data_IF_453390277480
#
_entry.id   IF_453390277480
#
_cell.length_a   1.000
_cell.length_b   1.000
_cell.length_c   1.000
_cell.angle_alpha   90.00
_cell.angle_beta   90.00
_cell.angle_gamma   90.00
#
_symmetry.space_group_name_H-M   'P 1'
#
loop_
_entity.id
_entity.type
_entity.pdbx_description
1 polymer ?
#
# COMPACT_ATOMS: atom_id res chain seq x y z
N UNK A 1 13.39 -7.25 9.46
CA UNK A 1 12.61 -5.98 9.67
C UNK A 1 11.27 -6.13 9.32
N UNK A 2 10.48 -5.64 10.29
CA UNK A 2 9.08 -6.23 10.24
C UNK A 2 8.02 -4.77 9.06
N UNK A 3 8.88 -4.34 8.44
CA UNK A 3 8.35 -2.95 8.09
C UNK A 3 7.93 -3.37 6.66
N UNK A 4 6.22 -3.64 6.09
CA UNK A 4 5.94 -3.53 5.11
C UNK A 4 5.33 -2.47 4.70
N UNK A 5 5.56 -1.98 3.30
CA UNK A 5 4.79 -1.20 2.14
C UNK A 5 3.27 -1.07 2.15
N UNK A 6 3.31 -2.12 1.74
CA UNK A 6 1.37 -2.40 1.65
C UNK A 6 0.78 -2.68 2.88
N UNK A 7 1.02 -2.99 4.19
CA UNK A 7 0.37 -2.49 4.99
C UNK A 7 0.06 -1.56 5.75
N UNK A 8 0.42 -0.19 5.19
CA UNK A 8 0.37 0.98 5.81
C UNK A 8 -0.21 1.58 4.95
N UNK A 9 -0.06 1.49 3.52
CA UNK A 9 -1.45 1.85 2.43
C UNK A 9 -2.81 1.50 2.38
N UNK A 10 -2.71 -0.06 3.60
CA UNK A 10 -4.62 0.08 3.48
C UNK A 10 -5.79 0.71 4.69
N UNK A 11 -4.25 1.20 5.88
CA UNK A 11 -5.17 2.24 6.61
C UNK A 11 -5.50 3.62 5.62
N UNK A 12 -4.81 4.19 4.68
CA UNK A 12 -4.93 5.24 3.65
C UNK A 12 -5.81 5.07 2.93
N UNK A 13 -5.93 3.83 2.38
CA UNK A 13 -7.20 3.44 1.72
C UNK A 13 -8.19 3.39 2.42
N UNK A 14 -8.14 2.98 3.59
CA UNK A 14 -10.05 2.86 4.49
C UNK A 14 -10.17 4.04 4.35
N UNK A 15 -9.59 5.09 5.45
CA UNK A 15 -9.77 6.52 5.68
C UNK A 15 -10.41 7.09 4.20
N UNK A 16 -9.49 7.20 3.46
CA UNK A 16 -10.25 7.94 1.97
C UNK A 16 -11.56 6.96 1.58
N UNK A 17 -11.98 6.29 1.68
CA UNK A 17 -13.07 5.40 1.82
C UNK A 17 -13.86 5.72 2.50
N UNK A 18 -14.23 6.23 3.81
CA UNK A 18 -14.95 6.86 4.90
C UNK A 18 -15.03 8.25 4.64
N UNK A 19 -14.00 9.01 3.57
CA UNK A 19 -14.31 10.24 3.22
C UNK A 19 -15.29 10.43 1.73
N UNK A 20 -16.48 11.82 2.50
CA UNK A 20 -17.56 12.60 1.58
C UNK A 20 -16.99 13.49 0.55
N UNK A 21 -15.82 13.50 0.32
CA UNK A 21 -14.90 13.99 -0.42
C UNK A 21 -13.70 13.92 -1.42
N UNK A 22 -13.02 14.21 -2.18
CA UNK A 22 -11.92 13.79 -2.05
C UNK A 22 -10.74 15.01 -1.26
N UNK A 23 -10.86 15.53 -1.63
CA UNK A 23 -9.98 16.91 -0.92
C UNK A 23 -9.79 16.40 0.77
N UNK A 24 -10.92 15.97 1.13
CA UNK A 24 -10.23 15.77 2.88
C UNK A 24 -10.09 14.08 2.90
N UNK A 25 -10.39 13.30 1.31
CA UNK A 25 -9.82 11.99 1.58
C UNK A 25 -8.07 12.17 1.54
N UNK A 26 -7.84 13.22 0.50
CA UNK A 26 -6.19 13.60 0.68
C UNK A 26 -5.56 13.52 1.72
N UNK A 27 -6.23 14.62 2.55
CA UNK A 27 -5.77 15.18 4.10
C UNK A 27 -5.32 14.17 4.71
N UNK A 28 -6.81 13.39 4.65
CA UNK A 28 -7.16 12.79 5.87
C UNK A 28 -5.44 11.07 5.44
N UNK A 29 -5.73 10.86 3.99
CA UNK A 29 -4.88 9.63 4.27
C UNK A 29 -3.45 10.40 4.69
N UNK A 30 -3.00 11.62 4.14
CA UNK A 30 -1.84 12.16 4.74
C UNK A 30 -1.21 11.97 5.53
N UNK A 31 -2.51 12.72 6.82
CA UNK A 31 -2.38 12.67 8.07
C UNK A 31 -2.60 11.70 8.83
N UNK A 32 -2.66 10.31 8.38
CA UNK A 32 -3.02 9.11 8.62
C UNK A 32 -1.59 8.24 8.49
N UNK A 33 -1.32 8.78 7.51
CA UNK A 33 0.22 7.70 7.60
C UNK A 33 1.14 8.74 7.92
N UNK A 34 1.45 10.05 8.53
CA UNK A 34 2.05 10.44 8.72
C UNK A 34 2.18 10.35 10.34
N UNK A 35 0.52 10.13 10.85
CA UNK A 35 0.75 9.56 12.61
C UNK A 35 1.13 7.95 12.66
N UNK A 36 0.82 7.39 11.52
CA UNK A 36 1.80 6.09 11.68
C UNK A 36 2.91 5.78 11.84
N UNK A 37 3.45 7.18 10.89
CA UNK A 37 5.15 6.37 11.38
C UNK A 37 5.38 7.15 12.08
N UNK A 38 5.24 8.40 12.60
CA UNK A 38 5.38 8.96 14.30
C UNK A 38 5.34 8.20 15.08
N UNK A 39 4.08 7.24 15.25
CA UNK A 39 3.58 6.66 16.35
C UNK A 39 4.65 5.45 16.41
N UNK A 40 5.19 4.76 15.44
CA UNK A 40 5.95 3.83 15.20
C UNK A 40 7.41 4.13 15.62
N UNK A 41 7.97 5.30 15.03
CA UNK A 41 9.36 5.73 15.84
C UNK A 41 9.20 6.23 17.38
N UNK A 42 8.21 6.69 17.33
CA UNK A 42 8.19 6.85 19.28
C UNK A 42 7.94 5.71 20.01
N UNK A 43 7.41 4.73 19.25
CA UNK A 43 6.90 3.40 20.34
C UNK A 43 8.37 2.95 20.20
N UNK A 44 9.59 2.51 19.10
CA UNK A 44 10.40 2.66 19.25
C UNK A 44 11.08 3.13 19.86
N UNK A 45 11.30 4.42 20.14
CA UNK A 45 12.01 5.24 21.08
C UNK A 45 12.14 5.34 22.68
N UNK A 46 9.90 4.83 22.73
CA UNK A 46 10.14 4.19 24.15
C UNK A 46 10.07 2.93 24.02
N UNK A 47 10.58 1.88 23.23
CA UNK A 47 11.36 0.86 23.69
C UNK A 47 12.56 0.83 24.15
N UNK A 48 13.00 1.51 23.21
CA UNK A 48 14.59 1.45 23.29
C UNK A 48 15.28 0.93 22.03
N UNK A 49 14.67 0.68 21.39
CA UNK A 49 14.75 0.22 19.68
C UNK A 49 15.63 1.40 19.04
N UNK A 50 17.13 0.90 19.02
CA UNK A 50 17.94 2.02 17.83
C UNK A 50 16.86 2.45 16.54
N UNK A 51 16.78 3.74 16.43
CA UNK A 51 16.38 3.79 14.97
C UNK A 51 17.55 5.19 14.22
N UNK A 52 17.05 5.30 13.10
CA UNK A 52 17.82 6.34 12.07
C UNK A 52 16.93 7.37 11.94
N UNK A 53 16.97 8.95 12.31
CA UNK A 53 16.31 9.88 11.89
C UNK A 53 16.05 9.88 10.61
N UNK A 54 16.79 9.83 9.65
CA UNK A 54 16.62 9.62 8.52
C UNK A 54 16.04 8.47 7.49
N UNK A 55 15.69 7.49 8.72
CA UNK A 55 15.08 6.47 8.41
C UNK A 55 13.70 6.81 8.50
N UNK A 56 13.24 7.63 9.75
CA UNK A 56 12.37 8.15 9.91
C UNK A 56 11.37 9.55 8.90
N UNK A 57 12.32 10.12 8.24
CA UNK A 57 12.41 11.14 7.39
C UNK A 57 11.75 10.52 6.01
N UNK A 58 12.62 9.06 5.64
CA UNK A 58 12.25 8.52 4.17
C UNK A 58 10.94 8.24 4.35
N UNK A 59 10.61 7.59 5.44
CA UNK A 59 8.94 6.72 5.91
C UNK A 59 8.00 7.96 5.87
N UNK A 60 8.74 9.47 5.89
CA UNK A 60 7.50 10.00 6.38
C UNK A 60 7.19 10.66 5.00
N UNK A 61 7.69 11.44 4.27
CA UNK A 61 8.03 11.10 2.63
C UNK A 61 7.46 10.49 1.95
N UNK A 62 8.12 9.04 1.65
CA UNK A 62 6.75 7.67 1.26
C UNK A 62 5.49 7.89 1.70
N UNK A 63 4.73 8.22 3.03
CA UNK A 63 3.88 8.11 3.54
C UNK A 63 2.75 9.17 3.31
N UNK A 64 3.50 10.37 2.82
CA UNK A 64 2.89 11.35 2.24
C UNK A 64 2.28 11.17 0.63
N UNK A 65 3.15 10.26 -0.03
CA UNK A 65 2.69 9.87 -1.44
C UNK A 65 1.71 8.55 -1.31
N UNK A 66 2.06 8.03 -0.45
CA UNK A 66 1.22 6.68 -0.55
C UNK A 66 -0.13 7.02 0.45
N UNK A 67 -0.38 8.26 1.25
CA UNK A 67 -1.47 8.41 1.77
C UNK A 67 -2.35 9.02 0.85
N UNK A 68 -1.74 10.17 0.01
CA UNK A 68 -2.70 10.85 -1.48
C UNK A 68 -3.28 9.46 -2.35
N UNK A 69 -2.35 8.27 -2.83
CA UNK A 69 -2.62 7.69 -3.34
C UNK A 69 -3.42 6.80 -3.11
N UNK A 70 -3.28 6.34 -2.02
CA UNK A 70 -4.25 5.21 -1.37
C UNK A 70 -5.71 5.69 -0.54
N UNK A 71 -5.55 6.83 -0.07
CA UNK A 71 -6.88 7.80 -0.03
C UNK A 71 -7.58 7.88 -1.07
N UNK A 72 -7.20 8.40 -2.11
CA UNK A 72 -7.95 8.65 -3.43
C UNK A 72 -8.32 7.16 -4.30
N UNK A 73 -8.07 6.20 -3.89
CA UNK A 73 -7.83 4.76 -4.30
C UNK A 73 -9.57 4.42 -3.44
N UNK A 74 -9.09 4.12 -2.30
CA UNK A 74 -10.09 4.44 -1.57
C UNK A 74 -11.85 4.56 -1.19
N UNK A 75 -11.52 6.34 -1.95
CA UNK A 75 -12.85 7.08 -2.22
C UNK A 75 -13.13 7.16 -3.52
N UNK A 76 -12.32 6.59 -4.59
CA UNK A 76 -12.82 6.49 -6.23
C UNK A 76 -13.66 5.11 -5.91
N UNK A 77 -13.16 4.00 -5.14
CA UNK A 77 -13.76 2.86 -4.68
C UNK A 77 -15.26 2.93 -4.39
N UNK A 78 -15.05 3.61 -3.31
CA UNK A 78 -16.53 4.41 -2.19
C UNK A 78 -18.08 5.03 -3.24
N UNK A 79 -17.13 5.97 -4.02
CA UNK A 79 -17.50 6.79 -4.84
C UNK A 79 -18.46 5.72 -6.14
N UNK A 80 -17.98 4.57 -6.39
CA UNK A 80 -18.82 3.34 -6.89
C UNK A 80 -18.77 3.43 -9.18
N UNK A 81 -18.33 5.02 -8.93
CA UNK A 81 -18.11 4.82 -11.01
C UNK A 81 -17.12 3.73 -11.42
N UNK A 82 -17.54 2.96 -12.08
CA UNK A 82 -16.86 1.70 -12.21
C UNK A 82 -15.73 1.21 -12.61
N UNK A 83 -15.42 2.62 -13.77
CA UNK A 83 -13.51 2.52 -14.07
C UNK A 83 -12.49 3.06 -12.51
N UNK A 84 -12.78 3.94 -12.26
CA UNK A 84 -12.29 4.48 -10.77
C UNK A 84 -12.09 3.25 -9.51
N UNK A 85 -13.61 2.75 -9.32
CA UNK A 85 -13.82 1.41 -8.39
C UNK A 85 -12.45 0.81 -8.52
N UNK A 86 -12.90 -0.14 -9.90
CA UNK A 86 -11.24 -0.89 -10.19
C UNK A 86 -10.14 -0.58 -10.18
N UNK A 87 -10.08 0.45 -10.64
CA UNK A 87 -8.63 1.29 -10.23
C UNK A 87 -8.05 1.02 -9.00
N UNK A 88 -9.01 2.09 -8.04
CA UNK A 88 -8.76 1.92 -6.61
C UNK A 88 -8.66 0.50 -5.63
N UNK A 89 -9.53 -0.46 -6.16
CA UNK A 89 -8.92 -1.90 -5.54
C UNK A 89 -7.76 -2.29 -6.52
N UNK A 90 -7.21 -2.56 -7.54
CA UNK A 90 -6.33 -2.79 -8.33
C UNK A 90 -4.90 -2.40 -7.67
N UNK A 91 -5.08 -0.89 -7.01
CA UNK A 91 -3.94 0.02 -6.34
C UNK A 91 -3.89 -1.19 -5.12
N UNK A 92 -5.03 -1.17 -4.52
CA UNK A 92 -4.47 -1.72 -3.10
C UNK A 92 -4.00 -3.33 -3.05
N UNK A 93 -4.76 -4.23 -3.79
CA UNK A 93 -4.86 -5.45 -4.34
C UNK A 93 -3.51 -5.68 -4.80
N UNK A 94 -2.85 -4.53 -5.26
CA UNK A 94 -1.98 -4.93 -6.42
C UNK A 94 -0.44 -4.64 -5.45
N UNK A 95 -0.93 -3.75 -4.77
CA UNK A 95 0.92 -3.35 -3.42
C UNK A 95 0.79 -4.26 -2.82
N UNK A 96 -0.29 -4.84 -2.56
CA UNK A 96 -0.28 -6.20 -1.47
C UNK A 96 0.40 -7.77 -2.33
N UNK A 97 -0.14 -7.57 -3.34
CA UNK A 97 0.46 -9.07 -4.49
C UNK A 97 1.96 -8.73 -4.75
N UNK A 98 2.56 -7.64 -5.24
CA UNK A 98 3.46 -7.27 -5.38
C UNK A 98 4.65 -7.27 -4.57
N UNK A 99 4.25 -6.70 -3.03
CA UNK A 99 5.01 -6.77 -1.37
C UNK A 99 5.36 -8.36 -1.24
N UNK A 100 4.29 -9.33 -1.43
CA UNK A 100 3.83 -10.29 -1.36
C UNK A 100 5.09 -11.17 -1.81
N UNK A 101 4.41 -10.80 -3.25
CA UNK A 101 5.69 -11.47 -4.30
C UNK A 101 7.17 -11.24 -4.11
N UNK A 102 7.15 -10.40 -3.65
CA UNK A 102 8.86 -9.75 -3.67
C UNK A 102 9.34 -10.32 -2.40
N UNK A 103 8.27 -10.62 -1.13
CA UNK A 103 8.91 -11.09 -0.42
C UNK A 103 9.15 -12.59 -0.25
N UNK A 104 8.14 -13.61 -0.62
CA UNK A 104 8.18 -14.87 -0.94
C UNK A 104 9.25 -15.15 -1.68
N UNK A 105 9.92 -14.32 -2.47
CA UNK A 105 10.92 -15.09 -3.42
C UNK A 105 12.38 -14.33 -3.42
N UNK A 106 12.17 -12.68 -2.70
CA UNK A 106 13.54 -12.40 -2.10
C UNK A 106 13.87 -12.78 -0.82
N UNK A 107 13.48 -13.10 0.03
CA UNK A 107 13.34 -13.10 1.40
C UNK A 107 13.07 -14.35 1.88
N UNK A 108 14.44 -15.48 2.12
CA UNK A 108 13.89 -17.05 2.60
C UNK A 108 13.06 -17.34 3.99
N UNK A 109 13.27 -16.35 4.65
CA UNK A 109 13.04 -15.93 5.72
C UNK A 109 11.18 -15.81 6.43
N UNK A 110 10.95 -15.09 4.92
CA UNK A 110 9.59 -14.82 4.65
C UNK A 110 8.84 -15.07 3.55
N UNK A 111 9.19 -16.46 3.47
CA UNK A 111 8.30 -17.13 2.30
C UNK A 111 6.89 -17.25 2.49
N UNK A 112 6.72 -17.61 3.30
CA UNK A 112 5.06 -18.05 3.87
C UNK A 112 4.42 -17.31 4.04
N UNK A 113 4.71 -16.05 5.18
CA UNK A 113 4.44 -14.45 4.94
C UNK A 113 4.07 -13.79 3.70
N UNK A 114 4.88 -13.90 3.23
CA UNK A 114 4.51 -13.06 1.72
C UNK A 114 3.74 -13.61 0.42
N UNK A 115 3.66 -15.33 0.33
CA UNK A 115 2.33 -15.79 -0.20
C UNK A 115 1.21 -15.40 0.56
N UNK A 116 1.26 -16.07 1.64
CA UNK A 116 -0.22 -15.18 2.82
C UNK A 116 -0.68 -14.03 2.19
N UNK A 117 0.07 -12.45 1.98
CA UNK A 117 0.16 -11.50 1.57
C UNK A 117 -0.09 -11.18 0.19
N UNK A 118 0.29 -11.96 -0.48
CA UNK A 118 -0.17 -11.94 -2.18
C UNK A 118 -1.52 -12.58 -1.77
N UNK A 119 -1.95 -13.94 -1.48
CA UNK A 119 -3.26 -14.53 -1.31
C UNK A 119 -4.28 -13.29 -0.73
N UNK A 120 -4.00 -12.60 0.24
CA UNK A 120 -4.57 -11.51 1.00
C UNK A 120 -5.16 -10.73 0.44
N UNK A 121 -4.20 -10.20 -0.63
CA UNK A 121 -3.91 -9.48 -1.98
C UNK A 121 -5.01 -9.35 -3.12
N UNK A 122 -5.06 -10.67 -3.38
CA UNK A 122 -6.13 -11.55 -4.37
C UNK A 122 -7.70 -11.91 -3.72
N UNK A 123 -7.58 -11.98 -2.69
CA UNK A 123 -8.87 -11.76 -1.52
C UNK A 123 -9.62 -10.86 -1.68
N UNK A 124 -8.68 -9.34 -1.46
CA UNK A 124 -9.29 -8.28 -1.28
C UNK A 124 -9.64 -7.56 -2.86
N UNK A 125 -9.06 -8.07 -4.03
CA UNK A 125 -9.15 -8.25 -5.67
C UNK A 125 -10.67 -8.04 -5.81
N UNK A 126 -11.17 -9.54 -4.96
CA UNK A 126 -12.10 -10.25 -5.28
C UNK A 126 -13.51 -10.01 -4.76
N UNK A 127 -13.11 -9.32 -3.32
CA UNK A 127 -13.97 -9.37 -2.40
C UNK A 127 -14.36 -7.82 -2.95
N UNK A 128 -13.82 -6.83 -3.22
CA UNK A 128 -14.17 -5.43 -3.58
C UNK A 128 -14.62 -5.23 -4.41
N UNK A 129 -14.55 -6.08 -5.58
CA UNK A 129 -15.03 -5.60 -6.88
C UNK A 129 -16.45 -6.13 -6.74
N UNK A 130 -17.42 -5.49 -6.72
CA UNK A 130 -18.84 -5.99 -7.17
C UNK A 130 -19.73 -6.90 -7.65
N UNK A 131 -19.16 -6.45 -9.15
CA UNK A 131 -19.70 -7.31 -10.09
C UNK A 131 -18.44 -8.12 -11.02
N UNK A 132 -19.08 -9.40 -11.64
CA UNK A 132 -17.99 -10.16 -12.28
C UNK A 132 -17.53 -9.24 -13.43
N UNK A 133 -17.93 -8.53 -14.43
CA UNK A 133 -17.51 -7.18 -14.88
C UNK A 133 -16.24 -6.51 -14.41
N UNK A 134 -16.55 -5.89 -13.37
CA UNK A 134 -14.99 -5.38 -12.39
C UNK A 134 -14.53 -6.20 -12.35
N UNK A 135 -14.81 -7.25 -11.97
CA UNK A 135 -13.75 -8.56 -11.25
C UNK A 135 -12.65 -9.04 -12.73
N UNK A 136 -13.16 -8.55 -13.82
CA UNK A 136 -12.12 -9.00 -14.84
C UNK A 136 -11.25 -7.94 -15.25
N UNK A 137 -12.13 -6.61 -15.21
CA UNK A 137 -10.78 -4.74 -15.25
C UNK A 137 -10.16 -5.01 -13.95
N UNK A 138 -10.61 -5.26 -12.54
CA UNK A 138 -9.66 -5.47 -11.29
C UNK A 138 -8.44 -6.34 -12.26
N UNK A 139 -8.76 -7.72 -12.62
CA UNK A 139 -7.51 -9.06 -12.93
C UNK A 139 -6.34 -8.26 -14.32
N UNK A 140 -7.29 -7.80 -14.93
CA UNK A 140 -6.57 -6.66 -16.43
C UNK A 140 -5.55 -5.74 -15.59
N UNK A 141 -5.86 -5.29 -14.53
CA UNK A 141 -5.58 -3.98 -14.04
C UNK A 141 -4.12 -4.78 -13.68
N UNK A 142 -4.80 -5.59 -12.48
CA UNK A 142 -3.50 -6.22 -11.90
C UNK A 142 -1.90 -6.74 -12.75
N UNK A 143 -2.61 -7.42 -13.73
CA UNK A 143 -1.55 -7.31 -14.89
C UNK A 143 -0.65 -6.37 -15.42
N UNK A 144 -0.48 -4.84 -14.86
CA UNK A 144 -0.12 -3.57 -14.88
C UNK A 144 0.12 -3.57 -13.55
N UNK A 145 -0.22 -3.59 -12.48
CA UNK A 145 0.02 -2.77 -11.64
C UNK A 145 1.15 -3.37 -10.51
N UNK A 146 1.32 -4.67 -11.14
CA UNK A 146 1.79 -5.83 -10.20
C UNK A 146 3.49 -5.82 -10.85
N UNK A 147 3.65 -5.69 -12.06
CA UNK A 147 4.80 -5.67 -12.48
C UNK A 147 5.21 -4.11 -11.94
N UNK A 148 4.59 -3.27 -11.95
CA UNK A 148 5.34 -2.00 -12.11
C UNK A 148 4.98 -1.36 -10.17
N UNK A 149 4.71 -1.98 -9.73
CA UNK A 149 5.25 -2.30 -8.30
C UNK A 149 6.43 -3.10 -8.22
N UNK A 150 6.64 -4.21 -8.12
CA UNK A 150 8.20 -4.93 -8.76
C UNK A 150 9.37 -3.77 -9.07
N UNK A 151 9.15 -3.40 -10.43
CA UNK A 151 9.95 -2.30 -10.97
C UNK A 151 10.44 -1.44 -9.85
N UNK A 152 9.19 -0.67 -9.35
CA UNK A 152 9.44 0.34 -8.28
C UNK A 152 10.21 0.23 -6.97
N UNK A 153 10.12 -1.42 -6.85
CA UNK A 153 10.95 -1.80 -5.59
C UNK A 153 12.46 -2.25 -5.60
N UNK A 154 12.19 -2.78 -7.56
CA UNK A 154 13.99 -2.77 -7.81
C UNK A 154 14.38 -1.24 -8.24
N UNK A 155 13.74 -0.69 -8.50
CA UNK A 155 14.40 0.88 -8.43
C UNK A 155 14.94 1.60 -7.36
N UNK A 156 13.84 1.45 -6.19
CA UNK A 156 14.17 2.48 -5.24
C UNK A 156 15.41 1.14 -4.14
N UNK A 157 15.81 -0.28 -4.56
CA UNK A 157 16.26 -0.76 -4.07
C UNK A 157 17.55 -0.62 -4.56
N UNK A 158 18.40 -0.12 -5.64
CA UNK A 158 19.71 0.27 -6.64
C UNK A 158 19.77 1.60 -5.93
N UNK A 159 19.10 2.57 -6.17
CA UNK A 159 18.98 3.92 -5.08
C UNK A 159 19.77 4.23 -3.94
N UNK A 160 19.39 3.36 -3.26
CA UNK A 160 19.25 3.20 -2.01
C UNK A 160 21.12 2.12 -1.91
N UNK A 161 21.19 0.79 -2.56
CA UNK A 161 22.58 0.39 -2.74
C UNK A 161 23.49 1.03 -3.50
N UNK A 162 23.24 2.44 -4.29
CA UNK A 162 24.24 3.12 -4.73
C UNK A 162 24.93 4.17 -3.62
N UNK A 163 24.23 4.47 -2.29
CA UNK A 163 24.48 5.17 -1.43
C UNK A 163 24.92 4.54 -0.41
#
# INVERSE_FOLDING_TARGET
>A
MANSVAAWCVPAFAVGALALHLPTADVAGVVTELLLVTAYYATQSAQGVPHATSAAVTWSAAGVVAGVVFAVAGAWWRAGEPRRAAAGVALLAGVLVSEGLLRAVRFPWQGSSGVIMAVVGLVVALALARSWRQRLVVAGCLVVVVPLGLLGAEVVDRVLAAR
#
